data_IF_935092774046
#
_entry.id   IF_935092774046
#
_cell.length_a   1.000
_cell.length_b   1.000
_cell.length_c   1.000
_cell.angle_alpha   90.00
_cell.angle_beta   90.00
_cell.angle_gamma   90.00
#
_symmetry.space_group_name_H-M   'P 1'
#
loop_
_entity.id
_entity.type
_entity.pdbx_description
1 polymer ?
#
# COMPACT_ATOMS: atom_id res chain seq x y z
N UNK A 1 4.48 -7.39 -12.18
CA UNK A 1 3.06 -7.41 -12.48
C UNK A 1 2.59 -7.10 -13.95
N UNK A 2 2.32 -6.49 -14.39
CA UNK A 2 2.29 -5.95 -15.58
C UNK A 2 2.78 -6.04 -16.58
N UNK A 3 3.49 -7.49 -16.97
CA UNK A 3 4.31 -8.05 -17.94
C UNK A 3 3.26 -8.88 -18.50
N UNK A 4 3.42 -9.03 -19.99
CA UNK A 4 2.43 -9.86 -20.71
C UNK A 4 2.81 -11.28 -20.36
N UNK A 5 4.06 -11.81 -20.40
CA UNK A 5 4.72 -12.82 -20.19
C UNK A 5 5.28 -13.42 -18.91
N UNK A 6 4.99 -12.31 -17.85
CA UNK A 6 5.32 -13.07 -16.39
C UNK A 6 4.82 -12.72 -15.50
N UNK A 7 3.59 -11.95 -15.91
CA UNK A 7 2.14 -11.77 -14.92
C UNK A 7 1.20 -13.38 -14.64
N UNK A 8 2.29 -14.08 -14.02
CA UNK A 8 1.53 -15.65 -13.70
C UNK A 8 2.04 -16.59 -12.28
N UNK A 9 1.26 -16.96 -11.72
CA UNK A 9 1.75 -17.73 -11.28
C UNK A 9 1.37 -19.02 -11.24
N UNK A 10 2.21 -20.12 -10.45
CA UNK A 10 1.79 -21.64 -10.37
C UNK A 10 1.29 -22.40 -9.34
N UNK A 11 0.55 -22.54 -8.67
CA UNK A 11 0.03 -22.93 -7.23
C UNK A 11 -0.54 -24.24 -7.15
N UNK A 12 0.30 -25.07 -6.18
CA UNK A 12 0.12 -26.25 -5.64
C UNK A 12 -1.49 -26.34 -5.34
N UNK A 13 -2.62 -26.71 -5.78
CA UNK A 13 -3.76 -27.03 -4.76
C UNK A 13 -3.40 -28.23 -3.54
N UNK A 14 -3.20 -27.63 -2.25
CA UNK A 14 -3.68 -28.67 -1.23
C UNK A 14 -4.51 -28.06 0.00
N UNK A 15 -5.97 -28.13 -0.52
CA UNK A 15 -7.00 -27.18 0.57
C UNK A 15 -6.97 -25.80 0.61
N UNK A 16 -7.50 -25.00 2.25
CA UNK A 16 -7.90 -23.91 2.51
C UNK A 16 -6.54 -23.24 2.30
N UNK A 17 -4.83 -23.81 3.17
CA UNK A 17 -3.97 -23.39 2.62
C UNK A 17 -3.27 -22.47 1.45
N UNK A 18 -4.10 -23.12 0.69
CA UNK A 18 -3.25 -22.60 -0.82
C UNK A 18 -3.83 -20.83 -1.07
N UNK A 19 -4.81 -20.45 -0.43
CA UNK A 19 -5.01 -19.29 -0.39
C UNK A 19 -3.54 -18.49 -0.13
N UNK A 20 -2.94 -18.93 1.04
CA UNK A 20 -1.78 -17.91 1.59
C UNK A 20 -0.58 -18.57 0.33
N UNK A 21 -0.40 -19.55 -0.26
CA UNK A 21 0.40 -19.86 -1.37
C UNK A 21 -0.01 -18.79 -2.11
N UNK A 22 -1.15 -18.93 -2.78
CA UNK A 22 -1.50 -17.51 -4.02
C UNK A 22 -1.18 -16.40 -3.61
N UNK A 23 -1.77 -16.19 -1.92
CA UNK A 23 -1.07 -14.89 -1.52
C UNK A 23 0.23 -14.18 -1.50
N UNK A 24 1.43 -15.19 -1.38
CA UNK A 24 2.85 -15.46 -1.64
C UNK A 24 3.30 -15.20 -2.44
N UNK A 25 2.92 -16.22 -3.85
CA UNK A 25 3.24 -16.29 -5.31
C UNK A 25 2.85 -14.76 -5.82
N UNK A 26 1.22 -14.07 -5.58
CA UNK A 26 1.15 -13.10 -6.11
C UNK A 26 2.04 -11.87 -5.22
N UNK A 27 2.48 -11.94 -4.37
CA UNK A 27 3.44 -11.11 -3.89
C UNK A 27 4.79 -10.98 -4.75
N UNK A 28 5.10 -11.87 -5.05
CA UNK A 28 6.22 -12.27 -5.95
C UNK A 28 6.36 -11.09 -6.84
N UNK A 29 4.77 -11.87 -7.61
CA UNK A 29 4.50 -10.94 -9.23
C UNK A 29 4.54 -9.42 -9.09
N UNK A 30 4.04 -8.63 -7.54
CA UNK A 30 4.29 -7.35 -7.01
C UNK A 30 5.88 -6.96 -6.73
N UNK A 31 6.56 -7.56 -6.84
CA UNK A 31 7.98 -7.24 -6.49
C UNK A 31 8.63 -7.59 -5.12
N UNK A 32 7.94 -8.08 -4.18
CA UNK A 32 7.81 -8.50 -2.89
C UNK A 32 8.91 -9.59 -2.84
N UNK A 33 10.16 -9.12 -1.83
CA UNK A 33 10.91 -10.32 -1.22
C UNK A 33 10.76 -11.01 -0.21
N UNK A 34 11.35 -12.51 -0.14
CA UNK A 34 11.02 -13.21 1.23
C UNK A 34 11.47 -12.05 2.51
N UNK A 35 10.94 -12.84 3.46
CA UNK A 35 10.88 -11.90 4.69
C UNK A 35 12.21 -12.53 5.30
N UNK A 36 13.30 -11.62 5.96
CA UNK A 36 14.53 -12.32 6.48
C UNK A 36 15.55 -12.78 5.58
N UNK A 37 15.25 -12.55 4.28
CA UNK A 37 15.90 -13.00 3.48
C UNK A 37 17.18 -11.59 2.77
N UNK A 38 18.32 -11.24 3.91
CA UNK A 38 18.72 -9.76 3.40
C UNK A 38 17.62 -8.78 3.49
N UNK A 39 17.00 -8.89 4.72
CA UNK A 39 15.92 -7.42 4.86
C UNK A 39 15.85 -7.79 6.75
N UNK A 40 15.07 -7.01 7.22
CA UNK A 40 14.92 -6.89 8.48
C UNK A 40 13.82 -7.12 9.38
N UNK A 41 13.13 -7.99 8.32
CA UNK A 41 11.49 -8.53 8.72
C UNK A 41 11.90 -10.33 9.08
N UNK A 42 13.58 -10.75 9.67
CA UNK A 42 13.34 -11.81 9.94
C UNK A 42 12.68 -12.61 11.10
N UNK A 43 12.50 -11.87 12.12
CA UNK A 43 11.65 -11.70 13.34
C UNK A 43 10.10 -12.06 13.06
N UNK A 44 9.42 -11.37 12.09
CA UNK A 44 8.44 -11.39 11.34
C UNK A 44 7.68 -12.95 11.08
N UNK A 45 9.12 -13.82 10.20
CA UNK A 45 8.81 -14.81 9.81
C UNK A 45 7.92 -15.79 10.79
N UNK A 46 8.85 -15.48 12.20
CA UNK A 46 8.27 -16.64 13.09
C UNK A 46 7.15 -16.12 13.33
N UNK A 47 6.57 -14.94 13.17
CA UNK A 47 4.93 -14.46 13.24
C UNK A 47 4.05 -15.21 11.73
N UNK A 48 4.57 -15.63 11.19
CA UNK A 48 3.00 -16.33 10.17
C UNK A 48 3.53 -14.58 9.13
N UNK A 49 4.47 -14.25 8.68
CA UNK A 49 4.36 -12.79 7.81
C UNK A 49 3.83 -14.37 6.32
N UNK A 50 3.44 -13.32 5.32
CA UNK A 50 3.13 -13.96 4.12
C UNK A 50 4.27 -14.03 3.02
N UNK A 51 5.55 -13.33 2.93
CA UNK A 51 6.36 -13.72 2.53
C UNK A 51 7.60 -14.10 3.16
N UNK A 52 6.72 -15.21 4.27
CA UNK A 52 8.58 -15.91 4.89
C UNK A 52 8.73 -17.23 4.04
N UNK A 53 10.04 -17.00 3.88
CA UNK A 53 10.39 -18.10 2.85
C UNK A 53 9.91 -19.89 3.21
N UNK A 54 9.30 -19.97 4.48
CA UNK A 54 9.18 -21.70 4.79
C UNK A 54 7.46 -21.18 5.59
N UNK A 55 6.50 -21.85 4.65
CA UNK A 55 5.24 -21.62 5.84
C UNK A 55 5.45 -22.08 6.72
N UNK A 56 5.49 -21.16 7.95
CA UNK A 56 5.96 -21.77 9.37
C UNK A 56 4.03 -21.74 9.93
N UNK A 57 3.86 -22.43 10.48
CA UNK A 57 2.78 -23.12 11.35
C UNK A 57 1.77 -22.47 11.82
N UNK A 58 2.51 -20.69 11.96
CA UNK A 58 1.51 -20.00 12.82
C UNK A 58 0.27 -19.48 11.71
N UNK A 59 -0.40 -20.36 11.33
CA UNK A 59 -1.86 -20.37 10.10
C UNK A 59 -2.84 -19.44 10.82
N UNK A 60 -3.16 -18.69 12.55
CA UNK A 60 -3.51 -18.23 13.21
C UNK A 60 -3.49 -16.71 12.72
N UNK A 61 -2.48 -16.41 12.23
CA UNK A 61 -2.15 -15.14 12.02
C UNK A 61 -1.19 -14.82 10.36
N UNK A 62 -1.51 -14.34 10.06
CA UNK A 62 -1.51 -13.85 8.58
C UNK A 62 -1.62 -12.25 8.38
N UNK A 63 -0.34 -11.59 8.13
CA UNK A 63 -0.14 -10.55 7.72
C UNK A 63 0.92 -9.85 6.89
N UNK A 64 0.83 -9.04 6.18
CA UNK A 64 2.63 -8.47 5.63
C UNK A 64 3.23 -8.29 6.23
N UNK A 65 4.54 -8.46 5.83
CA UNK A 65 5.42 -7.26 6.81
C UNK A 65 5.55 -6.09 6.35
N UNK A 66 6.34 -5.50 7.67
CA UNK A 66 6.75 -3.92 7.41
C UNK A 66 7.67 -4.14 6.02
N UNK A 67 8.35 -5.42 5.38
CA UNK A 67 9.70 -4.97 4.53
C UNK A 67 8.54 -5.27 3.19
N UNK A 68 7.51 -6.14 2.90
CA UNK A 68 6.69 -6.18 2.26
C UNK A 68 5.39 -5.27 1.38
N UNK A 69 5.21 -4.58 2.43
CA UNK A 69 4.65 -3.25 2.32
C UNK A 69 5.61 -1.95 1.89
N UNK A 70 6.98 -1.86 2.24
CA UNK A 70 7.61 -0.65 1.75
C UNK A 70 8.31 -1.77 0.48
N UNK A 71 8.30 -2.44 -0.25
CA UNK A 71 8.63 -2.98 -1.28
C UNK A 71 7.36 -2.70 -2.18
N UNK A 72 5.72 -3.35 -1.91
CA UNK A 72 4.83 -2.72 -2.63
C UNK A 72 4.80 -1.31 -2.73
N UNK A 73 5.49 -0.52 -2.15
CA UNK A 73 4.78 0.95 -2.10
C UNK A 73 6.50 1.39 -3.03
N UNK A 74 7.08 0.81 -3.40
CA UNK A 74 8.12 0.96 -4.25
C UNK A 74 7.85 0.99 -5.65
N UNK A 75 6.95 -0.38 -6.17
CA UNK A 75 6.78 -0.53 -7.15
C UNK A 75 5.52 -0.59 -7.45
N UNK A 76 4.29 -0.50 -6.81
CA UNK A 76 3.21 0.01 -7.32
C UNK A 76 2.74 1.05 -8.20
N UNK A 77 3.18 1.85 -7.92
CA UNK A 77 3.60 3.44 -8.86
C UNK A 77 4.06 2.69 -10.32
N UNK A 78 4.63 1.93 -10.90
CA UNK A 78 5.45 0.92 -11.71
C UNK A 78 4.04 0.53 -12.40
N UNK A 79 3.40 0.00 -12.15
CA UNK A 79 1.91 -1.40 -12.33
C UNK A 79 1.05 -0.27 -13.35
N UNK A 80 1.28 0.29 -14.16
CA UNK A 80 0.03 0.78 -14.97
C UNK A 80 -1.61 0.24 -15.25
N UNK A 81 -1.27 -1.06 -15.55
CA UNK A 81 -2.66 -2.40 -15.48
C UNK A 81 -3.17 -2.48 -14.21
N UNK A 82 -2.86 -2.13 -13.20
CA UNK A 82 -3.23 -2.21 -12.19
C UNK A 82 -4.25 -0.68 -11.61
N UNK A 83 -4.55 0.33 -12.86
CA UNK A 83 -4.58 1.58 -12.18
C UNK A 83 -6.42 1.83 -12.94
N UNK A 84 -7.06 0.94 -13.61
CA UNK A 84 -8.09 0.91 -14.37
C UNK A 84 -9.12 -0.21 -12.93
N UNK A 85 -10.07 0.75 -13.14
CA UNK A 85 -11.28 -0.14 -12.65
C UNK A 85 -11.69 -1.70 -13.14
N UNK A 86 -11.58 -2.59 -12.79
CA UNK A 86 -11.71 -3.45 -13.19
C UNK A 86 -13.43 -3.77 -13.93
N UNK A 87 -12.85 -3.60 -15.18
CA UNK A 87 -14.51 -3.78 -16.32
C UNK A 87 -15.56 -4.65 -15.59
N UNK A 88 -16.92 -3.73 -15.33
CA UNK A 88 -18.31 -4.85 -14.57
C UNK A 88 -18.51 -6.00 -14.82
N UNK A 89 -17.63 -6.50 -13.95
CA UNK A 89 -18.17 -7.89 -13.95
C UNK A 89 -19.21 -8.24 -13.19
N UNK A 90 -20.20 -8.86 -13.17
CA UNK A 90 -21.29 -9.86 -12.03
C UNK A 90 -20.24 -10.86 -11.06
N UNK A 91 -19.05 -10.53 -10.47
CA UNK A 91 -18.54 -11.44 -9.62
C UNK A 91 -19.65 -11.68 -8.20
N UNK A 92 -19.70 -12.80 -8.39
CA UNK A 92 -20.55 -13.86 -7.23
C UNK A 92 -20.03 -13.08 -5.97
N UNK A 93 -20.72 -12.06 -5.18
CA UNK A 93 -20.55 -11.75 -3.62
C UNK A 93 -19.78 -12.52 -2.85
N UNK A 94 -18.68 -12.56 -2.39
CA UNK A 94 -17.77 -13.56 -1.85
C UNK A 94 -18.63 -13.26 -0.44
N UNK A 95 -18.72 -14.79 0.15
CA UNK A 95 -19.20 -14.61 1.88
C UNK A 95 -18.22 -14.12 2.84
N UNK A 96 -18.81 -13.51 3.58
CA UNK A 96 -17.91 -12.36 4.30
C UNK A 96 -16.84 -13.31 5.52
N UNK A 97 -17.23 -14.22 5.87
CA UNK A 97 -16.37 -15.18 6.37
C UNK A 97 -16.46 -16.85 5.97
N UNK A 98 -15.02 -17.14 5.08
CA UNK A 98 -14.84 -18.69 4.23
C UNK A 98 -15.70 -19.53 4.93
N UNK A 99 -15.60 -19.90 6.07
CA UNK A 99 -16.01 -20.81 7.38
C UNK A 99 -17.58 -21.01 7.34
N UNK A 100 -18.48 -19.82 7.09
CA UNK A 100 -20.03 -19.72 7.21
C UNK A 100 -19.85 -21.14 5.87
N UNK A 101 -19.56 -21.09 4.85
CA UNK A 101 -19.84 -22.03 4.08
C UNK A 101 -19.28 -23.68 3.68
N UNK A 102 -17.97 -23.41 5.52
CA UNK A 102 -17.51 -24.74 5.03
C UNK A 102 -16.89 -25.71 6.52
N UNK A 103 -17.89 -26.12 7.30
CA UNK A 103 -18.32 -26.85 8.08
C UNK A 103 -16.73 -27.45 8.81
N UNK A 104 -16.33 -27.96 9.95
CA UNK A 104 -15.04 -28.55 10.18
C UNK A 104 -14.65 -30.06 9.51
N UNK A 105 -15.96 -30.71 9.11
CA UNK A 105 -15.49 -32.11 8.47
C UNK A 105 -15.26 -31.41 7.12
N UNK A 106 -16.23 -30.80 6.28
CA UNK A 106 -16.04 -30.17 4.87
C UNK A 106 -14.41 -29.44 4.58
N UNK A 107 -14.10 -28.87 5.89
CA UNK A 107 -12.70 -28.40 5.54
C UNK A 107 -11.77 -29.99 6.00
N UNK A 108 -11.81 -30.88 6.59
CA UNK A 108 -11.49 -32.10 6.93
C UNK A 108 -11.28 -32.74 5.37
N UNK A 109 -12.05 -33.12 4.78
CA UNK A 109 -12.28 -33.64 3.22
C UNK A 109 -11.44 -32.82 2.64
N UNK A 110 -11.71 -31.43 2.54
CA UNK A 110 -10.64 -30.63 1.59
C UNK A 110 -8.97 -30.84 1.41
N UNK A 111 -8.67 -31.06 3.25
CA UNK A 111 -7.29 -30.86 3.84
C UNK A 111 -6.95 -32.53 3.20
N UNK A 112 -7.18 -33.56 3.72
CA UNK A 112 -7.23 -35.10 3.76
C UNK A 112 -7.80 -35.97 3.02
N UNK A 113 -8.52 -35.43 2.33
CA UNK A 113 -9.54 -36.27 1.02
C UNK A 113 -10.91 -36.68 1.45
N UNK A 114 -11.52 -37.57 0.60
CA UNK A 114 -12.92 -38.15 0.91
C UNK A 114 -12.68 -38.86 1.99
N UNK A 115 -14.08 -38.69 2.78
CA UNK A 115 -14.27 -39.59 4.35
C UNK A 115 -13.49 -39.28 5.41
N UNK A 116 -12.58 -38.28 5.25
CA UNK A 116 -11.80 -37.72 6.28
C UNK A 116 -13.00 -37.10 7.08
N UNK A 117 -12.85 -36.53 8.57
CA UNK A 117 -13.96 -35.50 9.42
C UNK A 117 -13.31 -35.35 10.58
N UNK A 118 -13.70 -34.39 11.66
CA UNK A 118 -13.25 -34.20 12.83
C UNK A 118 -13.10 -35.15 13.49
N UNK A 119 -11.45 -34.96 14.03
CA UNK A 119 -11.28 -36.23 15.21
C UNK A 119 -12.36 -36.24 16.29
N UNK A 120 -12.39 -37.08 17.13
CA UNK A 120 -13.17 -37.13 18.19
C UNK A 120 -12.67 -38.20 19.18
N UNK A 121 -11.28 -38.52 18.96
CA UNK A 121 -10.84 -39.53 19.60
C UNK A 121 -9.67 -38.57 21.06
N UNK A 122 -9.73 -37.55 20.56
CA UNK A 122 -9.17 -36.47 21.95
C UNK A 122 -10.86 -35.16 22.34
N UNK A 123 -10.53 -34.92 23.26
CA UNK A 123 -11.15 -33.46 23.47
C UNK A 123 -9.99 -32.28 23.05
N UNK A 124 -10.42 -31.51 21.93
CA UNK A 124 -9.81 -30.12 22.16
C UNK A 124 -10.07 -29.05 23.03
N UNK A 125 -9.21 -28.66 23.73
CA UNK A 125 -9.70 -27.66 24.48
C UNK A 125 -10.12 -26.21 24.09
N UNK A 126 -9.77 -26.07 22.64
CA UNK A 126 -9.89 -24.90 21.55
C UNK A 126 -10.24 -25.31 20.09
N UNK A 127 -10.53 -25.85 19.80
CA UNK A 127 -11.44 -26.58 18.58
C UNK A 127 -10.49 -25.22 17.63
N UNK A 128 -10.40 -23.96 17.67
CA UNK A 128 -10.08 -23.14 16.86
C UNK A 128 -8.78 -22.99 16.73
N UNK A 129 -8.10 -23.41 17.61
CA UNK A 129 -6.63 -23.42 17.51
C UNK A 129 -6.16 -23.86 16.57
N UNK A 130 -6.42 -25.32 15.63
CA UNK A 130 -5.84 -26.52 14.91
C UNK A 130 -6.73 -27.11 14.83
N UNK A 131 -6.96 -27.61 13.23
CA UNK A 131 -8.17 -28.41 12.60
C UNK A 131 -7.29 -29.94 12.70
N UNK A 132 -8.00 -30.81 13.75
CA UNK A 132 -7.82 -32.26 13.56
C UNK A 132 -8.43 -33.16 13.29
N UNK A 133 -8.47 -33.93 12.06
CA UNK A 133 -8.88 -34.84 11.36
C UNK A 133 -8.77 -36.48 11.07
N UNK A 134 -9.77 -37.35 11.03
CA UNK A 134 -9.52 -38.73 11.29
C UNK A 134 -10.25 -39.34 10.35
N UNK A 135 -9.99 -40.37 9.81
CA UNK A 135 -10.51 -41.32 8.77
C UNK A 135 -11.80 -41.88 9.47
N UNK A 136 -13.01 -42.58 9.65
CA UNK A 136 -14.09 -43.65 9.95
C UNK A 136 -13.08 -44.84 10.23
N UNK A 137 -12.47 -45.45 9.28
CA UNK A 137 -12.12 -46.17 9.39
C UNK A 137 -10.96 -46.89 10.28
N UNK A 138 -10.22 -45.88 10.73
CA UNK A 138 -9.28 -45.23 11.93
C UNK A 138 -9.31 -44.18 12.38
N UNK A 139 -10.38 -43.97 13.41
CA UNK A 139 -10.96 -42.49 14.35
C UNK A 139 -9.79 -42.38 15.04
N UNK A 140 -8.76 -43.32 15.81
CA UNK A 140 -7.89 -43.22 16.59
C UNK A 140 -7.00 -42.37 15.42
N UNK A 141 -6.64 -42.00 14.51
CA UNK A 141 -5.54 -41.77 14.03
C UNK A 141 -5.74 -40.17 13.23
N UNK A 142 -5.53 -39.34 14.28
CA UNK A 142 -5.98 -38.10 13.86
C UNK A 142 -4.87 -37.39 13.37
N UNK A 143 -5.15 -36.59 12.21
CA UNK A 143 -3.86 -36.25 11.06
C UNK A 143 -4.21 -34.60 11.74
N UNK A 144 -3.49 -33.47 11.19
CA UNK A 144 -3.28 -31.83 11.02
C UNK A 144 -2.60 -31.23 9.85
N UNK A 145 -2.95 -30.38 9.52
CA UNK A 145 -1.96 -29.19 8.57
C UNK A 145 -1.65 -28.69 9.35
N UNK A 146 -1.68 -28.30 11.32
CA UNK A 146 -1.26 -27.43 12.01
C UNK A 146 -1.78 -26.10 11.42
N UNK A 147 -3.04 -25.66 11.33
CA UNK A 147 -3.73 -24.89 10.92
C UNK A 147 -5.33 -24.74 11.88
N UNK A 148 -5.82 -23.63 11.94
CA UNK A 148 -7.04 -23.64 12.78
C UNK A 148 -7.87 -23.70 11.75
N UNK A 149 -8.89 -24.00 12.13
CA UNK A 149 -10.07 -23.70 11.12
C UNK A 149 -10.19 -22.96 10.25
N UNK A 150 -11.43 -22.21 9.31
CA UNK A 150 -11.33 -21.13 8.87
C UNK A 150 -12.15 -20.19 9.94
N UNK A 151 -11.86 -19.04 9.21
CA UNK A 151 -12.65 -17.58 10.11
C UNK A 151 -14.03 -18.17 9.88
N UNK A 152 -14.88 -18.06 10.80
CA UNK A 152 -16.49 -18.38 10.40
C UNK A 152 -17.04 -19.91 10.80
N UNK A 153 -16.01 -20.37 11.10
CA UNK A 153 -16.52 -21.92 11.27
C UNK A 153 -16.83 -22.18 12.48
N UNK A 154 -17.99 -22.98 12.96
CA UNK A 154 -19.43 -22.89 14.50
C UNK A 154 -18.50 -24.20 14.82
N UNK A 155 -17.76 -23.35 16.06
CA UNK A 155 -17.63 -24.60 17.13
C UNK A 155 -17.84 -24.68 18.10
N UNK A 156 -18.61 -24.32 18.54
CA UNK A 156 -19.86 -24.16 19.73
C UNK A 156 -21.46 -23.73 18.95
N UNK A 157 -22.21 -24.08 19.68
CA UNK A 157 -23.50 -23.27 19.36
C UNK A 157 -23.73 -21.91 19.73
N UNK A 158 -23.93 -21.22 18.71
CA UNK A 158 -23.56 -19.98 18.73
C UNK A 158 -22.10 -18.93 18.79
N UNK A 159 -21.49 -19.81 18.45
CA UNK A 159 -19.76 -19.74 18.53
C UNK A 159 -19.24 -19.72 17.34
N UNK A 160 -18.23 -19.08 16.39
CA UNK A 160 -17.69 -19.51 15.70
C UNK A 160 -16.02 -19.14 15.94
N UNK A 161 -15.39 -19.55 14.92
CA UNK A 161 -13.63 -19.31 14.30
C UNK A 161 -13.24 -18.01 14.25
N UNK A 162 -12.94 -17.48 15.42
CA UNK A 162 -12.19 -15.98 14.49
C UNK A 162 -10.88 -16.30 14.84
N UNK A 163 -9.75 -15.27 14.13
CA UNK A 163 -8.35 -15.15 13.97
C UNK A 163 -7.83 -16.89 15.18
N UNK A 164 -8.41 -17.66 15.07
CA UNK A 164 -7.89 -18.87 15.99
C UNK A 164 -8.66 -19.15 17.16
N UNK A 165 -9.36 -18.69 17.68
CA UNK A 165 -10.54 -18.91 18.90
C UNK A 165 -12.02 -18.78 18.33
N UNK A 166 -12.55 -19.48 19.60
CA UNK A 166 -13.52 -19.56 19.54
C UNK A 166 -14.52 -19.05 20.29
N UNK A 167 -15.05 -18.00 19.41
CA UNK A 167 -15.76 -16.23 19.85
C UNK A 167 -17.36 -16.33 20.01
N UNK A 168 -18.03 -15.95 20.35
CA UNK A 168 -19.71 -15.39 20.24
C UNK A 168 -19.81 -14.83 19.15
N UNK A 169 -20.81 -15.16 18.25
CA UNK A 169 -21.41 -14.29 17.31
C UNK A 169 -21.53 -12.93 17.33
N UNK A 170 -20.32 -12.13 17.33
CA UNK A 170 -20.49 -10.23 17.13
C UNK A 170 -21.21 -9.70 15.81
N UNK A 171 -22.28 -9.00 15.96
CA UNK A 171 -22.46 -8.17 14.52
C UNK A 171 -21.05 -7.25 14.12
N UNK A 172 -20.72 -6.79 15.26
CA UNK A 172 -19.19 -6.21 15.04
C UNK A 172 -18.43 -6.61 14.31
N UNK A 173 -18.12 -8.44 13.78
CA UNK A 173 -17.36 -8.82 13.02
C UNK A 173 -17.14 -8.57 11.71
N UNK A 174 -18.30 -7.91 11.23
CA UNK A 174 -18.89 -7.63 10.05
C UNK A 174 -17.67 -6.48 8.98
N UNK A 175 -17.18 -7.29 8.06
CA UNK A 175 -16.01 -6.35 7.18
C UNK A 175 -16.58 -5.00 7.01
N UNK A 176 -15.85 -3.86 7.11
CA UNK A 176 -16.63 -2.86 7.23
C UNK A 176 -15.20 -2.21 6.75
N UNK A 177 -15.17 -1.90 4.60
CA UNK A 177 -14.65 -0.86 4.39
C UNK A 177 -14.35 0.08 4.85
N UNK A 178 -13.35 1.13 4.78
CA UNK A 178 -13.17 2.24 5.48
C UNK A 178 -13.74 3.53 4.00
N UNK A 179 -14.36 4.23 5.03
CA UNK A 179 -14.41 5.70 4.35
C UNK A 179 -13.97 6.60 4.67
N UNK A 180 -13.88 7.81 3.31
CA UNK A 180 -13.31 8.86 3.88
C UNK A 180 -14.32 9.92 5.02
N UNK A 181 -13.40 10.61 6.02
CA UNK A 181 -13.88 11.67 6.77
C UNK A 181 -13.89 12.98 5.37
N UNK A 182 -14.99 13.86 6.56
CA UNK A 182 -14.89 15.22 5.49
C UNK A 182 -13.04 15.40 5.39
N UNK A 183 -13.35 16.01 4.38
CA UNK A 183 -11.99 16.75 4.35
C UNK A 183 -11.33 18.12 5.46
N UNK A 184 -10.83 17.97 5.66
CA UNK A 184 -10.28 18.54 6.59
C UNK A 184 -9.85 20.54 5.97
N UNK A 185 -9.85 21.48 6.55
CA UNK A 185 -9.68 22.68 6.46
C UNK A 185 -8.58 22.82 5.35
N UNK A 186 -8.44 23.72 4.59
CA UNK A 186 -6.90 24.21 3.97
C UNK A 186 -6.07 24.72 4.87
N UNK A 187 -5.02 24.32 4.69
CA UNK A 187 -3.49 25.16 4.91
C UNK A 187 -3.44 26.37 4.59
N UNK A 188 -2.56 27.02 5.22
CA UNK A 188 -1.98 28.36 4.89
C UNK A 188 -1.64 28.52 3.41
N UNK A 189 -2.11 29.81 2.89
CA UNK A 189 -1.64 29.81 1.32
C UNK A 189 0.13 29.42 1.58
N UNK A 190 0.97 28.77 0.49
CA UNK A 190 2.16 29.16 0.73
C UNK A 190 2.87 30.24 0.37
N UNK A 191 1.75 31.40 0.25
CA UNK A 191 2.43 32.75 -0.29
C UNK A 191 1.34 34.00 0.74
N UNK A 192 1.85 34.89 0.36
CA UNK A 192 1.10 35.93 0.54
C UNK A 192 0.60 36.47 -0.70
N UNK A 193 1.08 36.51 -1.80
CA UNK A 193 1.05 37.43 -3.14
C UNK A 193 1.70 36.34 -4.66
N UNK A 194 1.23 36.61 -5.62
CA UNK A 194 1.63 36.04 -6.69
C UNK A 194 0.67 34.45 -6.18
N UNK A 195 0.90 33.73 -7.55
CA UNK A 195 0.72 32.32 -7.70
C UNK A 195 0.96 31.09 -6.46
N UNK A 196 0.59 31.04 -5.70
CA UNK A 196 0.80 30.32 -4.39
C UNK A 196 0.07 29.13 -4.31
N UNK A 197 0.44 27.96 -3.27
CA UNK A 197 -0.71 26.74 -3.39
C UNK A 197 -0.90 26.59 -1.97
N UNK A 198 -2.34 25.87 -1.80
CA UNK A 198 -2.98 25.44 -0.55
C UNK A 198 -2.86 24.09 -0.18
N UNK A 199 -3.30 23.47 0.45
CA UNK A 199 -3.52 21.51 0.56
C UNK A 199 -4.43 21.65 1.58
N UNK A 200 -5.38 20.38 1.36
CA UNK A 200 -6.08 20.33 2.56
C UNK A 200 -6.01 18.79 2.42
N UNK A 201 -6.25 17.94 3.80
CA UNK A 201 -6.14 16.26 3.89
C UNK A 201 -7.35 15.63 4.40
N UNK A 202 -7.43 14.37 4.13
CA UNK A 202 -8.85 13.77 4.59
C UNK A 202 -8.46 12.29 5.40
N UNK A 203 -8.95 11.82 6.14
CA UNK A 203 -8.57 10.29 6.89
C UNK A 203 -9.55 9.79 6.58
N UNK A 204 -8.58 8.33 6.71
CA UNK A 204 -9.70 7.32 5.89
C UNK A 204 -10.09 6.86 7.59
N UNK A 205 -10.94 6.91 8.31
CA UNK A 205 -11.69 6.93 9.70
C UNK A 205 -13.05 6.98 9.45
N UNK A 206 -13.84 7.20 8.96
CA UNK A 206 -15.42 7.37 8.67
C UNK A 206 -16.33 6.60 8.10
N UNK A 207 -15.92 5.18 8.18
CA UNK A 207 -15.48 4.55 9.09
C UNK A 207 -13.72 4.34 8.97
N UNK A 208 -13.46 4.03 9.94
CA UNK A 208 -12.12 2.93 9.48
C UNK A 208 -12.12 1.64 9.30
N UNK A 209 -11.27 1.43 8.12
CA UNK A 209 -11.28 -0.70 7.28
C UNK A 209 -10.89 -1.37 9.19
N UNK A 210 -11.97 -2.34 8.92
CA UNK A 210 -11.54 -3.12 10.03
C UNK A 210 -12.23 -4.53 9.34
N UNK A 211 -11.76 -5.70 10.23
CA UNK A 211 -12.03 -6.96 9.38
C UNK A 211 -11.71 -7.28 7.96
N UNK A 212 -10.69 -6.55 7.30
CA UNK A 212 -10.69 -7.25 6.01
C UNK A 212 -10.95 -6.38 5.36
N UNK A 213 -11.88 -5.38 5.59
CA UNK A 213 -12.51 -4.58 4.61
C UNK A 213 -10.99 -3.26 4.10
N UNK A 214 -11.70 -2.86 2.69
CA UNK A 214 -10.88 -2.19 2.05
C UNK A 214 -10.55 -0.66 2.13
N UNK A 215 -9.42 -0.41 1.81
CA UNK A 215 -8.63 1.28 2.35
C UNK A 215 -9.55 1.88 1.06
N UNK A 216 -9.66 3.36 1.97
CA UNK A 216 -10.07 4.08 0.87
C UNK A 216 -9.71 4.72 -0.13
N UNK A 217 -10.83 4.18 -1.32
CA UNK A 217 -10.39 4.58 -2.46
C UNK A 217 -10.02 6.37 -2.94
N UNK A 218 -8.90 6.60 -4.02
CA UNK A 218 -8.75 7.75 -3.81
C UNK A 218 -7.21 8.68 -2.99
N UNK A 219 -6.98 9.87 -3.57
CA UNK A 219 -6.18 10.58 -2.63
C UNK A 219 -6.67 10.97 -1.29
N UNK A 220 -5.56 11.08 -0.07
CA UNK A 220 -6.09 11.28 1.06
C UNK A 220 -5.53 13.17 1.02
N UNK A 221 -5.15 13.72 0.24
CA UNK A 221 -4.59 14.82 -0.31
C UNK A 221 -5.66 15.91 -1.38
N UNK A 222 -5.94 16.69 -1.59
CA UNK A 222 -5.89 18.01 -2.72
C UNK A 222 -5.40 18.98 -2.32
N UNK A 223 -5.45 19.94 -3.44
CA UNK A 223 -4.44 21.04 -3.34
C UNK A 223 -5.42 22.51 -4.27
N UNK A 224 -4.91 23.49 -4.37
CA UNK A 224 -5.72 24.24 -5.04
C UNK A 224 -4.64 25.49 -4.83
N UNK A 225 -4.85 26.49 -5.96
CA UNK A 225 -4.11 27.64 -6.45
C UNK A 225 -4.93 28.75 -4.94
N UNK A 226 -3.88 29.65 -4.69
CA UNK A 226 -4.52 31.07 -4.07
C UNK A 226 -3.47 31.91 -4.31
N UNK A 227 -4.14 32.79 -3.91
CA UNK A 227 -3.32 34.39 -3.91
C UNK A 227 -2.83 34.41 -5.07
N UNK A 228 -3.86 34.74 -6.61
CA UNK A 228 -2.85 34.37 -7.89
C UNK A 228 -3.39 35.72 -8.13
N UNK A 229 -3.57 36.95 -7.42
CA UNK A 229 -3.01 38.56 -8.04
C UNK A 229 -1.11 38.64 -8.02
N UNK A 230 -0.95 39.70 -8.71
CA UNK A 230 0.54 39.80 -8.79
C UNK A 230 1.01 40.87 -7.71
N UNK A 231 2.15 40.11 -7.23
CA UNK A 231 2.82 40.83 -5.96
C UNK A 231 2.99 42.50 -6.45
N UNK A 232 2.60 43.44 -5.54
CA UNK A 232 2.98 44.76 -5.57
C UNK A 232 4.76 44.84 -6.09
N UNK A 233 5.05 44.99 -6.88
CA UNK A 233 6.59 45.46 -6.91
C UNK A 233 7.18 44.41 -8.66
N UNK A 234 7.26 45.34 -9.36
CA UNK A 234 7.71 44.42 -10.80
C UNK A 234 8.47 43.64 -10.53
N UNK A 235 7.49 42.35 -11.42
CA UNK A 235 7.30 41.06 -11.61
C UNK A 235 8.92 40.54 -11.31
N UNK A 236 9.23 40.09 -10.13
CA UNK A 236 10.12 39.37 -9.52
C UNK A 236 9.79 37.71 -9.96
N UNK A 237 9.99 37.02 -11.33
CA UNK A 237 9.77 36.06 -11.38
C UNK A 237 10.43 34.76 -10.13
N UNK A 238 9.79 34.33 -9.55
CA UNK A 238 10.17 33.68 -8.21
C UNK A 238 10.94 32.96 -8.74
N UNK A 239 11.36 32.06 -10.05
CA UNK A 239 12.20 31.09 -10.00
C UNK A 239 13.84 31.96 -9.85
N UNK A 240 13.41 33.11 -10.57
CA UNK A 240 14.46 34.26 -10.29
C UNK A 240 15.12 34.62 -9.42
N UNK A 241 14.17 34.92 -8.34
CA UNK A 241 14.46 35.09 -6.46
C UNK A 241 15.21 34.11 -6.39
N UNK A 242 14.92 32.56 -6.50
CA UNK A 242 16.12 31.48 -5.93
C UNK A 242 16.76 31.18 -6.36
N UNK A 243 17.18 32.00 -7.60
CA UNK A 243 18.25 31.82 -8.38
C UNK A 243 19.43 32.74 -7.71
N UNK A 244 18.43 34.01 -7.87
CA UNK A 244 19.95 35.17 -7.20
C UNK A 244 20.28 34.99 -5.45
N UNK A 245 19.16 34.33 -4.80
CA UNK A 245 19.69 33.55 -3.81
C UNK A 245 21.06 33.02 -2.96
N UNK A 246 21.12 32.29 -4.82
CA UNK A 246 22.36 31.53 -5.00
C UNK A 246 23.71 32.60 -5.35
N UNK A 247 23.41 33.55 -5.58
CA UNK A 247 24.82 34.22 -6.32
C UNK A 247 25.79 34.40 -4.91
N UNK A 248 25.52 34.97 -3.28
CA UNK A 248 26.69 34.90 -2.41
C UNK A 248 27.02 33.57 -1.93
N UNK A 249 26.27 32.49 -2.17
CA UNK A 249 26.77 31.03 -1.66
C UNK A 249 27.12 29.73 -2.68
N UNK A 250 26.77 30.07 -3.38
CA UNK A 250 27.32 28.84 -4.35
C UNK A 250 28.35 29.56 -5.51
N UNK A 251 29.20 28.35 -5.12
CA UNK A 251 30.47 28.51 -6.28
C UNK A 251 30.27 27.43 -7.42
N UNK A 252 30.02 27.58 -8.80
CA UNK A 252 30.37 26.59 -9.63
C UNK A 252 31.51 26.94 -10.44
N UNK A 253 32.29 26.01 -10.78
CA UNK A 253 33.47 25.77 -11.33
C UNK A 253 34.98 26.95 -10.81
N UNK A 254 34.38 27.08 -9.39
CA UNK A 254 35.50 27.85 -8.54
C UNK A 254 35.26 29.46 -8.63
N UNK A 255 34.04 29.72 -9.64
CA UNK A 255 33.75 31.28 -9.27
C UNK A 255 32.10 31.13 -8.60
N UNK A 256 32.05 32.42 -8.11
CA UNK A 256 30.86 33.21 -7.85
C UNK A 256 30.34 33.94 -9.20
N UNK A 257 28.80 33.23 -9.22
CA UNK A 257 28.13 33.54 -10.41
C UNK A 257 26.73 34.18 -10.70
N UNK A 258 26.15 35.27 -11.12
CA UNK A 258 25.08 36.09 -11.46
C UNK A 258 23.72 34.80 -12.19
N UNK A 259 23.00 34.03 -11.04
CA UNK A 259 22.05 32.80 -11.88
C UNK A 259 20.80 33.71 -12.09
N UNK A 260 20.68 33.19 -13.49
CA UNK A 260 19.29 33.62 -13.80
C UNK A 260 18.14 32.61 -13.83
N UNK A 261 17.15 32.47 -13.99
CA UNK A 261 16.05 31.76 -13.68
C UNK A 261 16.11 30.97 -15.47
N UNK A 262 15.86 29.13 -15.43
CA UNK A 262 15.69 28.36 -16.39
C UNK A 262 15.06 27.26 -16.58
N UNK A 263 14.38 27.66 -17.52
CA UNK A 263 13.69 26.53 -17.09
C UNK A 263 14.13 25.11 -18.42
N UNK A 264 14.29 23.82 -17.77
CA UNK A 264 14.42 22.28 -18.26
C UNK A 264 13.65 22.35 -19.72
N UNK A 265 14.26 21.66 -20.42
CA UNK A 265 13.82 21.02 -21.91
C UNK A 265 12.79 19.45 -21.45
N UNK A 266 13.23 19.05 -20.74
CA UNK A 266 12.72 17.65 -20.41
C UNK A 266 11.31 18.59 -18.86
N UNK A 267 10.34 17.67 -19.45
CA UNK A 267 8.99 18.10 -18.08
C UNK A 267 9.50 17.62 -16.91
N UNK A 268 9.82 16.44 -17.09
CA UNK A 268 10.77 15.56 -15.48
C UNK A 268 11.12 16.59 -14.47
N UNK A 269 12.01 17.52 -15.34
CA UNK A 269 13.04 17.71 -14.74
C UNK A 269 12.65 19.82 -14.50
N UNK A 270 11.19 20.26 -15.06
CA UNK A 270 11.03 21.87 -14.96
C UNK A 270 10.69 22.14 -13.99
N UNK A 271 10.23 21.47 -13.05
CA UNK A 271 10.30 21.27 -11.06
C UNK A 271 11.22 21.57 -10.55
N UNK A 272 12.38 21.57 -10.64
CA UNK A 272 14.04 21.68 -10.28
C UNK A 272 14.21 22.64 -10.51
N UNK A 273 15.09 23.09 -9.80
CA UNK A 273 15.70 24.09 -9.82
C UNK A 273 16.93 25.07 -10.57
N UNK A 274 17.32 24.34 -11.55
CA UNK A 274 18.10 24.94 -12.66
C UNK A 274 18.59 26.47 -12.88
N UNK A 275 19.53 27.35 -13.06
CA UNK A 275 20.10 28.40 -13.13
C UNK A 275 20.56 28.75 -14.12
N UNK A 276 20.82 29.88 -15.38
CA UNK A 276 22.01 29.82 -15.91
C UNK A 276 23.15 31.10 -15.53
N UNK A 277 23.97 30.38 -15.75
CA UNK A 277 25.00 31.70 -15.33
C UNK A 277 25.17 33.19 -16.50
N UNK A 278 25.11 33.87 -16.01
CA UNK A 278 25.28 35.46 -16.82
C UNK A 278 26.35 35.57 -17.58
N UNK A 279 27.47 34.91 -16.64
CA UNK A 279 28.96 35.37 -16.88
C UNK A 279 29.51 34.06 -18.12
N UNK A 280 28.83 32.94 -17.92
CA UNK A 280 29.48 31.49 -18.84
C UNK A 280 28.45 31.00 -19.67
N UNK A 281 27.14 31.42 -19.42
CA UNK A 281 25.80 30.83 -20.40
C UNK A 281 25.66 29.46 -19.60
N UNK A 282 26.36 28.86 -18.64
CA UNK A 282 26.39 27.09 -18.03
C UNK A 282 25.45 27.71 -17.79
N UNK A 283 24.48 26.02 -17.40
CA UNK A 283 23.20 25.83 -16.87
C UNK A 283 23.82 24.69 -15.70
N UNK A 284 23.12 25.28 -14.58
CA UNK A 284 23.42 24.22 -13.25
C UNK A 284 22.16 24.13 -12.66
N UNK A 285 22.51 22.83 -12.27
CA UNK A 285 21.54 21.96 -11.28
C UNK A 285 21.48 22.85 -10.08
N UNK A 286 20.48 23.56 -9.02
CA UNK A 286 20.91 23.77 -7.51
C UNK A 286 20.96 22.69 -6.81
N UNK A 287 20.68 21.45 -6.28
CA UNK A 287 20.36 20.52 -6.16
C UNK A 287 19.21 20.68 -5.13
N UNK A 288 18.06 21.47 -5.92
CA UNK A 288 17.08 21.43 -4.85
C UNK A 288 15.85 21.22 -6.36
N UNK A 289 14.42 21.57 -5.29
CA UNK A 289 12.99 21.66 -6.02
C UNK A 289 12.86 22.60 -6.19
N UNK A 290 12.02 23.51 -6.64
CA UNK A 290 11.66 24.99 -6.87
C UNK A 290 10.34 25.66 -5.38
N UNK A 291 10.48 26.52 -4.88
CA UNK A 291 9.56 26.05 -3.74
C UNK A 291 7.82 26.22 -4.14
N UNK A 292 6.96 25.67 -3.51
CA UNK A 292 5.78 25.70 -3.73
C UNK A 292 4.78 27.46 -4.33
N UNK A 293 4.57 26.89 -5.41
CA UNK A 293 4.04 28.01 -5.75
C UNK A 293 4.32 29.03 -7.37
N UNK A 294 5.88 28.02 -7.33
CA UNK A 294 6.89 28.42 -7.78
C UNK A 294 6.32 27.64 -9.60
N UNK A 295 5.87 28.27 -10.69
CA UNK A 295 5.83 27.76 -12.03
C UNK A 295 7.09 26.65 -12.22
N UNK A 296 6.77 25.56 -12.94
CA UNK A 296 7.49 24.61 -13.38
C UNK A 296 7.48 25.21 -14.96
N UNK A 297 6.31 25.33 -15.60
CA UNK A 297 6.55 25.68 -17.13
C UNK A 297 6.41 27.65 -17.28
N UNK A 298 6.60 28.17 -17.87
CA UNK A 298 6.26 29.32 -18.01
C UNK A 298 5.09 29.34 -19.69
N UNK A 299 5.05 28.50 -19.93
CA UNK A 299 4.34 28.21 -21.39
C UNK A 299 2.75 27.80 -20.61
N UNK A 300 2.42 27.23 -19.28
CA UNK A 300 1.29 27.17 -18.31
C UNK A 300 0.92 27.81 -17.56
N UNK A 301 -0.14 28.84 -17.24
CA UNK A 301 -0.24 29.38 -16.05
C UNK A 301 -0.04 28.52 -14.61
N UNK A 302 -0.58 27.03 -15.36
CA UNK A 302 -0.88 26.03 -14.14
C UNK A 302 -0.13 25.02 -13.71
N UNK A 303 0.99 25.15 -14.46
CA UNK A 303 2.27 24.06 -14.39
C UNK A 303 2.99 24.99 -12.91
N UNK A 304 2.29 24.83 -11.99
CA UNK A 304 2.86 24.84 -10.81
C UNK A 304 3.24 23.79 -9.78
N UNK A 305 4.40 24.17 -8.96
CA UNK A 305 4.87 23.70 -7.50
C UNK A 305 3.80 23.09 -6.80
N UNK A 306 3.95 22.09 -6.26
CA UNK A 306 3.23 21.83 -4.93
C UNK A 306 3.84 20.78 -4.26
N UNK A 307 4.68 20.91 -3.04
CA UNK A 307 4.96 19.75 -2.30
C UNK A 307 3.91 18.26 -1.97
N UNK A 308 2.76 18.77 -2.52
CA UNK A 308 1.68 17.58 -2.28
C UNK A 308 2.11 16.67 -3.49
N UNK A 309 2.35 17.31 -4.69
CA UNK A 309 2.78 16.69 -5.80
C UNK A 309 4.31 15.82 -5.73
N UNK A 310 4.89 16.39 -4.60
CA UNK A 310 6.45 15.93 -4.62
C UNK A 310 6.41 14.94 -3.37
N UNK A 311 5.70 15.02 -2.69
CA UNK A 311 5.14 14.22 -1.29
C UNK A 311 4.96 12.45 -2.07
N UNK A 312 4.75 12.84 -3.36
CA UNK A 312 4.81 11.26 -4.30
C UNK A 312 5.69 11.44 -5.60
N UNK A 313 7.17 11.95 -5.37
CA UNK A 313 8.32 11.90 -5.95
C UNK A 313 9.36 11.08 -4.74
N UNK A 314 9.60 10.14 -4.78
CA UNK A 314 10.08 9.34 -3.79
C UNK A 314 11.59 10.33 -3.69
N UNK A 315 12.08 10.66 -3.05
CA UNK A 315 13.55 11.08 -2.35
C UNK A 315 14.38 9.42 -2.97
N UNK A 316 14.84 9.66 -4.03
CA UNK A 316 15.95 8.72 -4.11
C UNK A 316 16.58 8.41 -2.70
#
# INVERSE_FOLDING_TARGET
MCHPVRSCTLNHEDGFSSAFVVAHETGHVLGMEHDGQGNRCGDETSMGSVMAPLVQAAFHRYHWSMCSGQELRRYIHTYDCLLDDPFKHEWPQLPELPGINYSMDEQCRFDFGVGYKICTSFRTFDPCKQLWCSHPDNPYFCKTKKGPPLDGTECAPGKWCYKGHCMWKNPNQVKQDGAWASWGRYGSCSRSCGTGVRFRTRQCNNPAPSNGGQDCPGLNFEYQLCHTEDCPKHFEDFRAQQCQLRNSHFEFQNAKHHWLPHEHPDANKRCHLYCLSKETGDVAYMKQLVHDGTRCSYKDAYSVKSAATERLAPTS
#
